data_IF_371007816028
#
_entry.id   IF_371007816028
#
_cell.length_a   1.000
_cell.length_b   1.000
_cell.length_c   1.000
_cell.angle_alpha   90.00
_cell.angle_beta   90.00
_cell.angle_gamma   90.00
#
_symmetry.space_group_name_H-M   'P 1'
#
loop_
_entity.id
_entity.type
_entity.pdbx_description
1 polymer ?
#
# COMPACT_ATOMS: atom_id res chain seq x y z
N UNK A 1 29.84 -18.32 17.46
CA UNK A 1 28.52 -18.24 18.57
C UNK A 1 27.58 -19.18 18.01
N UNK A 2 26.64 -19.84 18.74
CA UNK A 2 25.60 -20.82 18.14
C UNK A 2 24.38 -19.54 17.33
N UNK A 3 23.88 -19.91 16.71
CA UNK A 3 23.07 -19.50 15.37
C UNK A 3 21.70 -18.84 16.27
N UNK A 4 21.36 -19.56 17.09
CA UNK A 4 19.95 -19.16 17.61
C UNK A 4 20.27 -17.68 18.79
N UNK A 5 21.50 -17.85 19.20
CA UNK A 5 21.73 -17.06 20.12
C UNK A 5 22.08 -15.59 19.28
N UNK A 6 22.45 -15.64 18.29
CA UNK A 6 22.62 -14.29 17.17
C UNK A 6 20.92 -13.79 17.12
N UNK A 7 20.08 -15.13 16.61
CA UNK A 7 18.75 -14.80 16.33
C UNK A 7 18.00 -13.88 17.63
N UNK A 8 18.20 -14.12 18.88
CA UNK A 8 17.95 -14.07 19.88
C UNK A 8 18.40 -12.51 20.47
N UNK A 9 19.78 -12.33 19.76
CA UNK A 9 20.42 -11.10 20.22
C UNK A 9 19.41 -9.96 19.07
N UNK A 10 19.61 -10.22 18.26
CA UNK A 10 18.64 -9.81 17.09
C UNK A 10 16.97 -9.21 17.03
N UNK A 11 16.69 -9.94 18.20
CA UNK A 11 15.03 -9.78 18.05
C UNK A 11 14.92 -8.44 19.38
N UNK A 12 16.01 -8.39 19.96
CA UNK A 12 16.29 -7.38 21.18
C UNK A 12 16.66 -6.06 20.30
N UNK A 13 16.97 -6.17 19.28
CA UNK A 13 17.84 -4.84 18.84
C UNK A 13 16.26 -3.84 17.95
N UNK A 14 17.04 -2.85 18.47
CA UNK A 14 16.34 -1.74 17.49
C UNK A 14 16.45 -1.89 15.97
N UNK A 15 15.90 -0.92 15.05
CA UNK A 15 16.09 -1.00 13.76
C UNK A 15 17.66 -0.42 13.30
N UNK A 16 17.91 0.28 14.21
CA UNK A 16 18.97 0.81 14.25
C UNK A 16 20.15 -0.05 14.08
N UNK A 17 20.22 -0.65 15.54
CA UNK A 17 21.07 -1.45 15.55
C UNK A 17 21.36 -3.04 14.86
N UNK A 18 19.88 -3.04 14.25
CA UNK A 18 20.10 -4.44 13.23
C UNK A 18 20.46 -3.50 12.10
N UNK A 19 20.38 -2.51 11.59
CA UNK A 19 21.19 -2.06 10.29
C UNK A 19 22.96 -2.30 10.18
N UNK A 20 23.14 -1.88 11.76
CA UNK A 20 24.97 -2.01 12.52
C UNK A 20 24.80 -3.54 12.01
N UNK A 21 24.32 -4.12 12.48
CA UNK A 21 24.94 -5.94 12.39
C UNK A 21 24.76 -6.18 11.08
N UNK A 22 24.28 -5.76 10.06
CA UNK A 22 23.68 -5.79 8.80
C UNK A 22 25.26 -5.95 8.33
N UNK A 23 26.21 -4.65 8.69
CA UNK A 23 27.24 -4.31 7.84
C UNK A 23 28.72 -5.08 8.30
N UNK A 24 28.27 -5.95 9.66
CA UNK A 24 29.62 -6.84 9.87
C UNK A 24 29.75 -8.13 8.71
N UNK A 25 28.66 -8.39 8.99
CA UNK A 25 29.02 -9.98 7.79
C UNK A 25 28.16 -10.14 6.99
N UNK A 26 28.17 -10.89 5.75
CA UNK A 26 27.34 -11.56 5.04
C UNK A 26 26.41 -12.76 5.74
N UNK A 27 27.12 -13.21 6.56
CA UNK A 27 26.23 -14.47 7.19
C UNK A 27 25.63 -14.00 8.28
N UNK A 28 25.82 -13.08 9.05
CA UNK A 28 24.76 -12.08 9.83
C UNK A 28 23.44 -11.65 9.01
N UNK A 29 24.02 -11.18 8.01
CA UNK A 29 22.98 -10.69 7.30
C UNK A 29 22.14 -11.56 6.92
N UNK A 30 22.17 -12.70 6.35
CA UNK A 30 21.27 -13.45 5.83
C UNK A 30 20.61 -13.99 7.00
N UNK A 31 21.10 -14.33 7.92
CA UNK A 31 20.36 -15.05 9.21
C UNK A 31 19.23 -13.57 9.90
N UNK A 32 19.79 -12.58 10.18
CA UNK A 32 19.02 -11.79 10.60
C UNK A 32 18.00 -10.90 9.74
N UNK A 33 17.60 -11.53 8.27
CA UNK A 33 16.87 -11.31 7.70
C UNK A 33 15.57 -11.70 7.81
N UNK A 34 15.68 -12.52 8.66
CA UNK A 34 13.79 -12.71 9.18
C UNK A 34 14.00 -11.44 10.37
N UNK A 35 14.39 -10.75 11.23
CA UNK A 35 14.47 -9.26 12.06
C UNK A 35 13.49 -8.20 11.26
N UNK A 36 14.90 -8.27 10.01
CA UNK A 36 13.98 -6.79 8.93
C UNK A 36 12.61 -7.51 8.86
N UNK A 37 12.04 -8.65 8.72
CA UNK A 37 11.08 -8.36 8.28
C UNK A 37 9.83 -8.25 8.65
N UNK A 38 9.86 -8.10 10.07
CA UNK A 38 9.08 -7.56 11.18
C UNK A 38 8.92 -6.27 10.83
N UNK A 39 9.77 -5.76 10.50
CA UNK A 39 9.59 -4.11 10.12
C UNK A 39 8.62 -3.60 8.55
N UNK A 40 8.51 -5.02 7.68
CA UNK A 40 7.99 -5.14 6.74
C UNK A 40 6.44 -5.61 6.75
N UNK A 41 6.15 -5.90 7.94
CA UNK A 41 4.96 -6.24 8.46
C UNK A 41 3.40 -5.23 7.69
N UNK A 42 4.00 -3.79 7.66
CA UNK A 42 3.25 -2.97 6.90
C UNK A 42 3.77 -2.17 6.17
N UNK A 43 3.93 -1.73 4.69
CA UNK A 43 4.71 -0.77 4.05
C UNK A 43 3.90 -0.31 3.32
N UNK A 44 4.28 1.46 4.10
CA UNK A 44 3.88 2.51 3.02
C UNK A 44 4.11 2.70 1.69
N UNK A 45 2.77 2.75 0.59
CA UNK A 45 2.46 3.39 0.03
C UNK A 45 1.91 4.53 -0.93
N UNK A 46 2.88 5.39 -1.86
CA UNK A 46 2.11 6.64 -1.63
C UNK A 46 1.66 7.07 -3.40
N UNK A 47 2.31 5.42 -4.12
CA UNK A 47 1.97 5.68 -5.25
C UNK A 47 3.07 6.81 -5.90
N UNK A 48 4.13 7.29 -5.66
CA UNK A 48 5.24 7.68 -6.44
C UNK A 48 6.45 6.83 -6.88
N UNK A 49 7.00 6.62 -7.61
CA UNK A 49 8.18 5.98 -8.40
C UNK A 49 8.62 5.20 -7.30
N UNK A 50 9.43 5.90 -7.05
CA UNK A 50 10.08 5.86 -5.61
C UNK A 50 9.66 4.87 -4.53
N UNK A 51 8.06 4.93 -4.01
CA UNK A 51 7.70 3.60 -3.07
C UNK A 51 7.36 2.32 -4.14
N UNK A 52 6.81 2.37 -5.62
CA UNK A 52 6.59 1.36 -6.39
C UNK A 52 7.68 0.63 -6.25
N UNK A 53 8.88 1.20 -6.86
CA UNK A 53 10.34 0.68 -6.73
C UNK A 53 10.70 0.20 -5.46
N UNK A 54 10.18 0.80 -4.79
CA UNK A 54 10.74 0.22 -3.18
C UNK A 54 9.81 -1.31 -3.10
N UNK A 55 8.58 -1.16 -3.43
CA UNK A 55 7.58 -2.09 -3.05
C UNK A 55 8.02 -3.41 -3.89
N UNK A 56 8.53 -2.86 -5.51
CA UNK A 56 8.90 -4.02 -6.17
C UNK A 56 9.98 -4.34 -5.67
N UNK A 57 10.80 -3.94 -5.59
CA UNK A 57 12.42 -4.53 -4.92
C UNK A 57 11.80 -5.86 -3.11
N UNK A 58 11.04 -5.29 -2.76
CA UNK A 58 10.84 -6.27 -1.72
C UNK A 58 9.74 -7.82 -2.03
N UNK A 59 8.63 -7.02 -3.09
CA UNK A 59 7.88 -8.28 -3.63
C UNK A 59 8.75 -9.24 -4.76
N UNK A 60 10.17 -9.23 -5.19
CA UNK A 60 10.89 -9.63 -5.86
C UNK A 60 12.00 -10.82 -4.77
N UNK A 61 11.74 -10.21 -3.60
CA UNK A 61 12.90 -10.46 -3.02
C UNK A 61 12.62 -12.12 -2.14
N UNK A 62 13.25 -12.91 -2.81
CA UNK A 62 12.76 -14.21 -2.14
C UNK A 62 12.28 -14.79 -0.46
N UNK A 63 12.99 -13.91 0.32
CA UNK A 63 12.42 -13.83 1.67
C UNK A 63 11.28 -12.59 2.51
N UNK A 64 11.55 -11.51 1.95
CA UNK A 64 10.92 -10.75 2.15
C UNK A 64 9.96 -10.19 1.77
N UNK A 65 9.19 -11.29 0.56
CA UNK A 65 7.52 -10.36 -0.26
C UNK A 65 6.79 -11.12 1.19
N UNK A 66 6.97 -11.92 1.67
CA UNK A 66 6.04 -12.98 2.67
C UNK A 66 6.03 -12.11 4.02
N UNK A 67 6.73 -11.09 4.42
CA UNK A 67 6.35 -10.57 5.74
C UNK A 67 5.61 -8.89 5.57
N UNK A 68 5.24 -8.36 3.95
CA UNK A 68 4.52 -7.67 3.64
C UNK A 68 2.90 -8.53 4.40
N UNK A 69 2.39 -7.73 5.18
CA UNK A 69 1.02 -8.06 5.37
C UNK A 69 -0.01 -6.73 5.40
N UNK A 70 0.40 -5.70 4.99
CA UNK A 70 -0.29 -4.35 4.88
C UNK A 70 0.00 -3.54 3.97
N UNK A 71 -0.36 -2.81 3.03
CA UNK A 71 0.06 -1.68 2.50
C UNK A 71 -1.02 -0.35 3.13
N UNK A 72 -0.18 0.36 3.83
CA UNK A 72 -0.91 1.52 4.47
C UNK A 72 -0.52 2.54 3.33
N UNK A 73 -1.98 3.06 2.58
CA UNK A 73 -1.91 4.02 1.71
C UNK A 73 -2.02 5.71 2.21
N UNK A 74 -0.64 5.71 2.14
CA UNK A 74 -0.78 7.57 2.83
C UNK A 74 0.67 8.14 2.39
N UNK A 75 1.17 9.41 2.17
CA UNK A 75 2.33 10.13 2.45
C UNK A 75 2.16 11.22 3.54
N UNK A 76 3.32 10.69 3.92
CA UNK A 76 3.72 10.97 5.61
C UNK A 76 4.29 12.58 5.47
N UNK A 77 5.02 12.90 4.37
CA UNK A 77 5.91 14.33 4.13
C UNK A 77 5.20 15.29 3.49
N UNK A 78 4.60 15.25 2.47
CA UNK A 78 3.52 15.91 2.08
C UNK A 78 2.05 15.87 1.60
N UNK A 79 1.93 14.66 2.12
CA UNK A 79 0.27 14.05 1.86
C UNK A 79 -0.47 14.11 0.37
N UNK A 80 0.58 13.99 -0.80
CA UNK A 80 -0.01 13.63 -1.57
C UNK A 80 0.20 12.00 -2.57
N UNK A 81 -0.58 11.35 -2.76
CA UNK A 81 0.01 10.70 -3.49
C UNK A 81 -0.19 10.39 -5.07
N UNK A 82 1.27 9.60 -5.80
CA UNK A 82 1.48 9.79 -6.98
C UNK A 82 2.38 10.64 -7.37
N UNK A 83 2.98 11.46 -6.47
CA UNK A 83 3.66 12.71 -6.99
C UNK A 83 4.78 13.23 -7.91
N UNK A 84 5.23 12.49 -8.70
CA UNK A 84 6.19 12.34 -9.38
C UNK A 84 5.57 11.42 -10.81
N UNK A 85 4.59 10.96 -10.94
CA UNK A 85 3.99 10.36 -11.84
C UNK A 85 2.74 11.19 -12.84
N UNK A 86 2.44 11.00 -13.94
CA UNK A 86 1.24 11.47 -15.03
C UNK A 86 0.26 10.32 -14.54
N UNK A 87 -0.64 10.79 -14.20
CA UNK A 87 -2.25 10.26 -14.38
C UNK A 87 -2.88 10.83 -15.59
N UNK A 88 -3.59 9.59 -15.84
CA UNK A 88 -4.59 9.91 -17.18
C UNK A 88 -6.35 10.10 -16.09
N UNK A 89 -6.71 10.43 -16.91
CA UNK A 89 -8.01 11.55 -16.12
C UNK A 89 -8.87 11.61 -17.63
N UNK A 90 -10.47 11.25 -17.33
CA UNK A 90 -11.69 11.44 -17.67
C UNK A 90 -11.73 13.04 -18.18
N UNK A 91 -12.55 13.73 -18.75
CA UNK A 91 -13.01 15.18 -18.46
C UNK A 91 -13.88 15.50 -17.59
N UNK A 92 -14.16 14.06 -16.84
CA UNK A 92 -15.19 14.86 -15.79
C UNK A 92 -13.37 14.93 -14.97
N UNK A 93 -12.90 14.23 -14.69
CA UNK A 93 -11.74 14.40 -13.60
C UNK A 93 -11.46 13.09 -12.92
N UNK A 94 -12.32 11.54 -13.08
CA UNK A 94 -12.13 10.39 -12.47
C UNK A 94 -10.81 9.85 -13.28
N UNK A 95 -10.11 9.49 -12.61
CA UNK A 95 -8.83 8.24 -12.78
C UNK A 95 -9.54 7.62 -13.81
N UNK A 96 -8.76 7.13 -15.17
CA UNK A 96 -9.01 6.01 -15.78
C UNK A 96 -7.73 4.76 -15.46
N UNK A 97 -8.72 3.71 -15.46
CA UNK A 97 -7.82 2.38 -15.61
C UNK A 97 -8.59 1.41 -16.70
N UNK A 98 -7.64 0.32 -16.68
CA UNK A 98 -6.16 0.61 -16.16
C UNK A 98 -5.41 1.03 -16.58
N UNK A 99 -4.01 1.93 -16.45
CA UNK A 99 -2.71 2.11 -16.41
C UNK A 99 -1.89 1.70 -16.11
N UNK A 100 -0.96 1.54 -16.86
CA UNK A 100 0.81 1.31 -17.04
C UNK A 100 1.37 0.93 -15.52
N UNK A 101 1.13 1.59 -14.83
CA UNK A 101 1.59 2.14 -13.30
C UNK A 101 1.04 1.20 -12.22
N UNK A 102 -0.55 1.09 -12.76
CA UNK A 102 -1.16 -0.01 -11.91
C UNK A 102 -1.10 -1.57 -12.01
N UNK A 103 -0.84 -1.49 -13.37
CA UNK A 103 -0.73 -2.96 -13.83
C UNK A 103 0.84 -3.14 -13.10
N UNK A 104 2.05 -2.61 -12.70
CA UNK A 104 3.22 -2.47 -12.10
C UNK A 104 2.64 -3.19 -10.79
N UNK A 105 1.35 -2.54 -10.05
CA UNK A 105 1.08 -2.64 -9.15
C UNK A 105 0.38 -4.15 -8.54
N UNK A 106 -0.74 -4.26 -9.51
CA UNK A 106 -0.90 -5.44 -9.81
C UNK A 106 0.17 -6.72 -9.62
N UNK A 107 0.99 -6.51 -10.46
CA UNK A 107 2.22 -7.85 -10.67
C UNK A 107 2.64 -7.85 -9.61
N UNK A 108 3.16 -6.37 -8.70
CA UNK A 108 3.69 -6.58 -7.54
C UNK A 108 3.09 -7.07 -6.31
N UNK A 109 2.08 -7.14 -6.44
CA UNK A 109 0.89 -7.30 -5.65
C UNK A 109 0.56 -8.72 -5.13
N UNK A 110 0.54 -9.39 -6.57
CA UNK A 110 0.70 -11.52 -6.54
C UNK A 110 1.51 -11.72 -6.30
N UNK A 111 3.17 -10.59 -5.84
CA UNK A 111 4.49 -11.37 -5.47
C UNK A 111 4.37 -11.31 -3.90
N UNK A 112 3.52 -10.37 -3.38
CA UNK A 112 3.31 -10.64 -1.53
C UNK A 112 2.58 -11.07 -1.13
N UNK A 113 2.98 -12.33 -0.98
CA UNK A 113 1.97 -13.96 -0.73
C UNK A 113 0.78 -13.41 0.02
N UNK A 114 1.34 -12.98 1.48
CA UNK A 114 1.08 -12.56 2.84
C UNK A 114 0.14 -11.16 2.82
N UNK A 115 0.17 -10.28 2.18
CA UNK A 115 -0.38 -8.88 1.55
C UNK A 115 -1.94 -9.13 1.45
N UNK A 116 -2.63 -8.95 2.62
CA UNK A 116 -4.09 -9.04 2.44
C UNK A 116 -5.12 -7.77 2.91
N UNK A 117 -4.34 -7.15 3.76
CA UNK A 117 -4.96 -6.11 4.53
C UNK A 117 -4.15 -4.93 3.71
N UNK A 118 -5.71 -3.77 3.93
CA UNK A 118 -5.03 -2.54 2.87
C UNK A 118 -5.61 -1.31 4.28
N UNK A 119 -4.87 -0.16 3.97
CA UNK A 119 -5.17 0.86 4.93
C UNK A 119 -5.01 1.98 4.34
N UNK A 120 -6.06 2.84 3.74
CA UNK A 120 -6.14 3.93 3.32
C UNK A 120 -6.29 5.28 4.28
N UNK A 121 -5.34 5.94 4.32
CA UNK A 121 -5.56 7.06 5.12
C UNK A 121 -5.87 8.48 4.46
N UNK A 122 -6.31 9.54 5.14
CA UNK A 122 -6.84 10.31 4.88
C UNK A 122 -5.60 11.06 4.00
N UNK A 123 -6.11 12.29 3.22
CA UNK A 123 -5.09 12.98 2.25
C UNK A 123 -5.31 13.87 2.21
N UNK A 124 -4.52 14.93 2.83
CA UNK A 124 -5.16 16.52 3.60
C UNK A 124 -4.86 17.58 2.57
N UNK A 125 -5.87 17.04 1.60
CA UNK A 125 -6.24 18.12 0.09
C UNK A 125 -7.38 17.77 -0.97
N UNK A 126 -8.60 18.94 -0.55
CA UNK A 126 -9.24 18.67 -1.85
C UNK A 126 -8.82 17.83 -2.74
N UNK A 127 -9.61 16.85 -3.65
CA UNK A 127 -9.12 15.85 -4.89
C UNK A 127 -9.35 16.77 -6.07
N UNK A 128 -8.53 17.71 -6.37
CA UNK A 128 -8.17 18.48 -7.49
C UNK A 128 -8.70 17.86 -8.66
N UNK A 129 -10.03 18.31 -9.45
CA UNK A 129 -10.51 17.36 -10.52
C UNK A 129 -9.95 17.42 -11.80
N UNK A 130 -8.88 18.37 -11.78
CA UNK A 130 -8.17 18.84 -12.94
C UNK A 130 -6.49 18.72 -12.96
N UNK A 131 -6.23 18.09 -11.49
CA UNK A 131 -4.26 17.98 -12.08
C UNK A 131 -3.90 16.56 -11.93
N UNK A 132 -3.67 16.33 -13.48
CA UNK A 132 -3.19 15.14 -13.93
C UNK A 132 -1.83 14.99 -12.73
N UNK A 133 -1.06 15.46 -11.71
CA UNK A 133 -0.08 15.50 -11.12
C UNK A 133 -0.07 14.68 -9.61
N UNK A 134 -0.86 14.34 -9.18
CA UNK A 134 -1.43 13.83 -7.84
C UNK A 134 -2.54 12.85 -8.17
N UNK A 135 -2.57 11.94 -7.54
CA UNK A 135 -3.95 10.98 -6.57
C UNK A 135 -5.00 11.49 -5.26
N UNK A 136 -6.19 11.50 -5.04
CA UNK A 136 -6.44 11.60 -3.84
C UNK A 136 -7.35 10.24 -3.76
N UNK A 137 -7.75 10.21 -2.48
CA UNK A 137 -8.04 9.01 -1.76
C UNK A 137 -9.11 8.05 -2.86
N UNK A 138 -9.98 8.97 -3.17
CA UNK A 138 -10.82 8.15 -4.03
C UNK A 138 -10.24 7.30 -5.55
N UNK A 139 -9.06 8.19 -5.85
CA UNK A 139 -8.11 7.59 -7.11
C UNK A 139 -7.70 6.23 -6.15
N UNK A 140 -7.31 6.16 -4.92
CA UNK A 140 -6.32 5.49 -5.14
C UNK A 140 -7.50 4.11 -4.16
N UNK A 141 -8.82 4.35 -3.46
CA UNK A 141 -9.74 3.18 -3.51
C UNK A 141 -9.95 2.40 -5.06
N UNK A 142 -10.23 3.47 -5.96
CA UNK A 142 -10.49 3.21 -7.17
C UNK A 142 -9.34 1.85 -8.04
N UNK A 143 -8.39 2.44 -7.76
CA UNK A 143 -6.87 1.43 -7.86
C UNK A 143 -6.88 0.04 -7.72
N UNK A 144 -7.07 0.52 -5.88
CA UNK A 144 -7.67 -0.94 -5.62
C UNK A 144 -8.96 -1.36 -5.91
N UNK A 145 -9.81 -0.87 -6.57
CA UNK A 145 -11.13 -1.65 -6.92
C UNK A 145 -11.36 -2.41 -8.01
N UNK A 146 -10.41 -1.32 -8.89
CA UNK A 146 -9.51 -1.95 -10.00
C UNK A 146 -8.91 -3.49 -10.36
N UNK A 147 -7.87 -3.44 -9.57
CA UNK A 147 -6.64 -4.90 -9.16
C UNK A 147 -7.61 -5.90 -8.76
N UNK A 148 -8.47 -5.65 -7.18
CA UNK A 148 -9.62 -6.75 -6.93
C UNK A 148 -10.41 -7.23 -8.09
N UNK A 149 -11.22 -6.21 -8.68
CA UNK A 149 -12.19 -6.30 -10.03
C UNK A 149 -11.52 -7.53 -10.78
N UNK A 150 -10.50 -7.45 -11.64
CA UNK A 150 -9.32 -8.35 -12.73
C UNK A 150 -8.70 -9.01 -12.18
N UNK A 151 -8.03 -9.48 -10.76
CA UNK A 151 -7.19 -10.19 -10.71
C UNK A 151 -7.93 -11.56 -9.40
N UNK A 152 -9.50 -10.72 -9.12
CA UNK A 152 -9.70 -11.18 -7.44
C UNK A 152 -9.10 -11.31 -6.64
N UNK A 153 -7.89 -10.50 -6.51
CA UNK A 153 -7.32 -10.63 -5.37
C UNK A 153 -7.81 -10.57 -3.89
N UNK A 154 -7.08 -11.41 -3.01
CA UNK A 154 -8.04 -11.64 -2.27
C UNK A 154 -7.51 -10.77 -0.63
N UNK A 155 -9.01 -10.56 0.13
CA UNK A 155 -8.60 -8.97 1.45
C UNK A 155 -9.26 -9.29 1.97
N UNK A 156 -8.76 -9.73 3.15
CA UNK A 156 -8.70 -9.84 4.47
C UNK A 156 -9.34 -8.52 5.19
N UNK A 157 -8.53 -7.50 5.31
CA UNK A 157 -9.04 -6.12 6.09
C UNK A 157 -8.79 -5.20 4.94
N UNK A 158 -9.65 -4.05 4.86
CA UNK A 158 -9.51 -2.80 4.69
C UNK A 158 -10.35 -1.84 5.25
N UNK A 159 -9.40 -1.00 5.44
CA UNK A 159 -9.98 0.32 6.66
C UNK A 159 -9.36 1.24 5.63
N UNK A 160 -10.46 2.23 5.62
CA UNK A 160 -10.47 3.67 4.83
C UNK A 160 -10.92 4.61 6.30
N UNK A 161 -9.50 5.44 6.03
CA UNK A 161 -9.93 6.29 7.82
C UNK A 161 -10.00 7.91 6.98
N UNK A 162 -11.05 8.55 7.62
CA UNK A 162 -11.13 10.01 7.48
C UNK A 162 -9.84 10.74 8.73
N UNK A 163 -8.92 11.60 8.33
CA UNK A 163 -8.04 11.81 8.88
C UNK A 163 -8.50 13.00 10.09
N UNK A 164 -8.78 12.56 11.26
CA UNK A 164 -8.86 13.59 12.41
C UNK A 164 -7.74 14.81 12.45
N UNK A 165 -8.13 15.58 11.59
CA UNK A 165 -7.58 16.89 11.86
C UNK A 165 -8.13 17.84 12.80
N UNK A 166 -7.43 18.51 13.70
CA UNK A 166 -7.52 19.64 14.52
C UNK A 166 -8.12 20.42 13.30
N UNK A 167 -9.22 20.56 13.44
CA UNK A 167 -9.51 22.05 12.09
C UNK A 167 -10.12 21.95 10.99
N UNK A 168 -11.82 20.78 11.00
CA UNK A 168 -12.33 21.10 10.04
C UNK A 168 -11.78 22.14 8.81
N UNK A 169 -11.84 21.45 7.31
CA UNK A 169 -12.41 22.44 6.54
C UNK A 169 -13.26 21.30 5.60
N UNK A 170 -14.03 22.04 5.38
CA UNK A 170 -15.21 21.69 4.78
C UNK A 170 -14.89 21.26 3.18
N UNK A 171 -15.08 19.83 2.68
CA UNK A 171 -15.11 19.57 1.82
C UNK A 171 -14.01 18.44 1.20
N UNK A 172 -13.40 17.75 2.12
CA UNK A 172 -12.26 16.95 2.04
C UNK A 172 -13.14 15.95 2.33
N UNK A 173 -13.52 14.54 1.18
CA UNK A 173 -14.30 13.81 1.24
C UNK A 173 -13.94 12.50 0.28
N UNK A 174 -13.73 10.97 0.67
CA UNK A 174 -13.80 10.26 -0.54
C UNK A 174 -15.11 10.61 -1.78
N UNK A 175 -15.06 10.67 -2.58
CA UNK A 175 -16.08 11.15 -3.47
C UNK A 175 -16.38 9.56 -4.00
N UNK A 176 -17.50 9.19 -4.03
CA UNK A 176 -18.36 7.93 -4.25
C UNK A 176 -18.90 8.25 -6.04
N UNK A 177 -18.90 9.87 -6.41
CA UNK A 177 -19.33 9.84 -7.65
C UNK A 177 -17.79 9.07 -8.69
N UNK A 178 -17.00 9.34 -8.23
CA UNK A 178 -15.38 8.87 -8.62
C UNK A 178 -15.35 7.79 -8.82
N UNK A 179 -15.41 6.48 -7.66
CA UNK A 179 -15.51 5.45 -7.83
C UNK A 179 -16.67 4.82 -8.54
N UNK A 180 -15.88 3.92 -9.24
CA UNK A 180 -16.67 2.99 -10.20
C UNK A 180 -17.63 2.26 -9.74
N UNK A 181 -18.70 2.52 -9.05
CA UNK A 181 -19.81 1.58 -8.69
C UNK A 181 -20.54 0.57 -9.11
N UNK A 182 -20.57 1.03 -10.51
CA UNK A 182 -20.92 -0.19 -11.07
C UNK A 182 -19.53 -1.48 -10.98
N UNK A 183 -18.40 -1.06 -11.30
CA UNK A 183 -17.48 -1.81 -10.56
C UNK A 183 -17.02 -3.13 -9.81
N UNK A 184 -17.88 -2.49 -8.77
CA UNK A 184 -18.28 -3.01 -7.11
C UNK A 184 -18.90 -4.57 -7.40
N UNK A 185 -19.82 -4.37 -8.39
CA UNK A 185 -21.02 -5.94 -8.65
C UNK A 185 -19.54 -6.35 -9.69
N UNK A 186 -18.76 -6.51 -10.00
CA UNK A 186 -17.74 -6.88 -10.72
C UNK A 186 -17.77 -8.29 -9.87
N UNK A 187 -17.33 -9.59 -10.70
CA UNK A 187 -17.15 -10.63 -10.56
C UNK A 187 -16.41 -10.77 -9.28
N UNK A 188 -15.05 -10.59 -9.68
CA UNK A 188 -13.58 -10.73 -9.60
C UNK A 188 -13.34 -9.82 -7.71
N UNK A 189 -14.42 -8.14 -8.02
CA UNK A 189 -14.33 -7.44 -6.36
C UNK A 189 -15.22 -8.65 -5.47
N UNK A 190 -16.17 -9.09 -5.44
CA UNK A 190 -16.99 -10.48 -5.17
C UNK A 190 -16.18 -11.12 -4.34
N UNK A 191 -15.48 -11.95 -5.30
CA UNK A 191 -14.65 -13.04 -4.91
C UNK A 191 -13.23 -12.60 -4.29
N UNK A 192 -12.71 -11.75 -4.82
CA UNK A 192 -11.84 -10.81 -3.62
C UNK A 192 -11.94 -10.53 -2.32
N UNK A 193 -13.05 -9.76 -2.17
CA UNK A 193 -13.56 -9.42 -0.64
C UNK A 193 -14.33 -10.68 0.09
N UNK A 194 -14.72 -11.64 -1.01
CA UNK A 194 -15.32 -12.75 0.12
C UNK A 194 -14.53 -13.34 1.33
N UNK A 195 -13.14 -13.15 1.23
CA UNK A 195 -12.38 -13.32 2.71
C UNK A 195 -12.27 -12.25 3.75
N UNK A 196 -13.12 -11.32 3.38
CA UNK A 196 -12.70 -9.87 3.93
C UNK A 196 -13.60 -10.34 5.72
N UNK A 197 -12.64 -10.32 6.32
CA UNK A 197 -12.83 -10.25 8.05
C UNK A 197 -12.85 -8.99 8.76
N UNK A 198 -12.47 -7.45 8.17
CA UNK A 198 -12.28 -6.55 8.81
C UNK A 198 -12.79 -5.50 7.50
N UNK A 199 -13.78 -5.01 7.81
CA UNK A 199 -14.40 -3.44 7.08
C UNK A 199 -14.42 -1.90 8.12
N UNK A 200 -13.14 -1.44 7.87
CA UNK A 200 -13.08 0.15 9.02
C UNK A 200 -13.27 0.79 8.19
N UNK A 201 -15.11 1.79 8.42
CA UNK A 201 -14.76 2.97 7.71
C UNK A 201 -14.76 4.22 8.59
N UNK A 202 -13.90 5.03 8.50
CA UNK A 202 -13.66 6.39 10.10
C UNK A 202 -14.25 6.77 9.23
N UNK A 203 -15.29 7.56 8.86
CA UNK A 203 -16.25 8.86 8.66
C UNK A 203 -16.36 10.16 9.26
#
# INVERSE_FOLDING_TARGET
MPMEIVEIIASFLQYGGLCSLRFTCRLLYERILRCFGVFLATVPLDFSSHSLQRLQAISSHQYLNQYVQCLSIMNQTHRKLGIDLRWNRSSSGCLIVPQHIVDILSDVLMLLVNCRSFEVHHIYRREHQYTSNFLGGSDAIKILLYIMAETAFPVKSLMLERGVARGWRYGDHIHGERLDIAALHKLGVRAGLSQLQSLTLNF
#
